data_IF_711643851482
#
_entry.id   IF_711643851482
#
_cell.length_a   1.000
_cell.length_b   1.000
_cell.length_c   1.000
_cell.angle_alpha   90.00
_cell.angle_beta   90.00
_cell.angle_gamma   90.00
#
_symmetry.space_group_name_H-M   'P 1'
#
loop_
_entity.id
_entity.type
_entity.pdbx_description
1 polymer ?
#
# COMPACT_ATOMS: atom_id res chain seq x y z
N UNK A 1 -2.91 -6.45 15.37
CA UNK A 1 -1.89 -5.50 16.20
C UNK A 1 -0.90 -6.24 16.88
N UNK A 2 -1.35 -7.40 17.94
CA UNK A 2 -0.29 -8.04 18.64
C UNK A 2 0.41 -8.87 18.29
N UNK A 3 0.52 -9.57 16.98
CA UNK A 3 1.52 -10.14 16.24
C UNK A 3 2.79 -8.84 15.83
N UNK A 4 1.88 -8.00 15.05
CA UNK A 4 2.78 -7.32 14.04
C UNK A 4 3.58 -6.61 15.14
N UNK A 5 3.13 -6.29 16.68
CA UNK A 5 4.12 -5.15 17.30
C UNK A 5 4.87 -6.36 18.23
N UNK A 6 4.31 -7.67 18.34
CA UNK A 6 5.52 -8.78 19.18
C UNK A 6 6.59 -8.97 17.44
N UNK A 7 6.59 -8.56 16.47
CA UNK A 7 7.40 -9.03 15.40
C UNK A 7 8.33 -7.87 15.79
N UNK A 8 7.66 -6.43 15.83
CA UNK A 8 8.40 -5.16 15.80
C UNK A 8 9.54 -5.06 16.82
N UNK A 9 8.88 -5.42 17.84
CA UNK A 9 10.10 -5.85 18.86
C UNK A 9 10.95 -6.30 19.41
N UNK A 10 11.37 -7.91 18.02
CA UNK A 10 12.29 -8.07 18.01
C UNK A 10 13.59 -7.14 17.53
N UNK A 11 13.35 -5.87 16.75
CA UNK A 11 14.47 -5.01 16.53
C UNK A 11 14.87 -5.74 15.41
N UNK A 12 14.31 -6.50 14.54
CA UNK A 12 14.68 -7.04 13.29
C UNK A 12 14.78 -6.16 12.10
N UNK A 13 15.06 -5.81 10.84
CA UNK A 13 14.62 -5.23 9.96
C UNK A 13 13.26 -5.97 9.47
N UNK A 14 12.08 -5.26 9.06
CA UNK A 14 10.95 -6.09 8.57
C UNK A 14 10.33 -5.68 7.12
N UNK A 15 9.84 -6.41 6.12
CA UNK A 15 9.57 -6.37 4.90
C UNK A 15 7.89 -7.30 5.12
N UNK A 16 6.98 -6.10 4.68
CA UNK A 16 5.39 -6.12 4.51
C UNK A 16 5.25 -6.79 3.06
N UNK A 17 4.34 -8.35 3.25
CA UNK A 17 4.19 -8.85 2.24
C UNK A 17 2.57 -8.29 2.50
N UNK A 18 2.15 -8.15 1.32
CA UNK A 18 0.38 -7.65 1.28
C UNK A 18 0.12 -7.68 -0.33
N UNK A 19 -1.17 -8.51 -0.43
CA UNK A 19 -1.79 -8.49 -1.84
C UNK A 19 -2.00 -7.22 -2.70
N UNK A 20 -2.95 -6.23 -2.26
CA UNK A 20 -3.34 -4.73 -2.48
C UNK A 20 -2.54 -3.94 -2.35
N UNK A 21 -1.91 -3.44 -2.70
CA UNK A 21 -1.02 -2.25 -2.56
C UNK A 21 -1.67 -1.10 -1.53
N UNK A 22 -0.47 -0.28 -0.88
CA UNK A 22 -1.29 0.37 0.21
C UNK A 22 -1.08 2.11 -0.56
N UNK A 23 -2.33 2.79 -0.14
CA UNK A 23 -2.66 3.76 -0.51
C UNK A 23 -1.47 4.87 -0.10
N UNK A 24 -0.88 5.97 -1.06
CA UNK A 24 -0.06 7.06 -0.47
C UNK A 24 -0.46 7.68 -1.84
N UNK A 25 -0.47 9.57 -1.67
CA UNK A 25 -0.60 10.02 -2.27
C UNK A 25 0.77 9.97 -3.74
N UNK A 26 2.03 9.25 -3.57
CA UNK A 26 2.86 9.03 -4.40
C UNK A 26 2.24 8.01 -5.54
N UNK A 27 1.37 6.81 -4.80
CA UNK A 27 0.71 5.61 -5.36
C UNK A 27 -0.19 6.18 -6.27
N UNK A 28 -1.24 6.88 -6.04
CA UNK A 28 -2.41 7.01 -6.43
C UNK A 28 -1.91 8.21 -7.80
N UNK A 29 -1.21 9.16 -7.13
CA UNK A 29 -0.06 9.91 -8.60
C UNK A 29 -0.03 9.06 -9.82
N UNK A 30 0.97 8.06 -9.93
CA UNK A 30 1.61 7.24 -10.16
C UNK A 30 0.66 6.91 -11.25
N UNK A 31 -0.73 6.18 -10.38
CA UNK A 31 -1.91 5.55 -11.50
C UNK A 31 -2.18 6.21 -12.16
N UNK A 32 -2.59 7.41 -11.89
CA UNK A 32 -2.79 8.50 -12.89
C UNK A 32 -2.41 8.57 -13.73
N UNK A 33 -0.72 9.03 -13.86
CA UNK A 33 0.08 8.98 -14.86
C UNK A 33 0.16 7.79 -16.05
N UNK A 34 -0.02 6.76 -15.40
CA UNK A 34 -0.29 5.33 -16.16
C UNK A 34 -1.60 4.88 -16.76
N UNK A 35 -2.69 5.88 -16.50
CA UNK A 35 -3.95 6.43 -17.09
C UNK A 35 -5.07 5.79 -16.08
N UNK A 36 -4.94 5.47 -15.23
CA UNK A 36 -5.90 5.66 -14.23
C UNK A 36 -6.73 6.96 -14.63
N UNK A 37 -8.06 7.17 -14.30
CA UNK A 37 -8.85 8.17 -14.83
C UNK A 37 -9.46 8.46 -13.23
N UNK A 38 -9.64 9.95 -13.12
CA UNK A 38 -9.86 10.69 -11.72
C UNK A 38 -11.25 9.75 -10.93
N UNK A 39 -11.90 9.19 -11.87
CA UNK A 39 -13.43 8.60 -11.40
C UNK A 39 -13.29 7.29 -11.00
N UNK A 40 -12.00 6.64 -11.95
CA UNK A 40 -11.93 5.09 -11.70
C UNK A 40 -11.59 5.11 -10.12
N UNK A 41 -11.69 3.68 -9.53
CA UNK A 41 -11.34 2.82 -8.25
C UNK A 41 -9.62 2.86 -8.26
N UNK A 42 -8.88 3.33 -7.54
CA UNK A 42 -7.38 3.19 -7.37
C UNK A 42 -6.93 1.68 -7.20
N UNK A 43 -8.11 1.09 -7.02
CA UNK A 43 -7.90 -0.34 -5.97
C UNK A 43 -6.73 -0.79 -4.93
N UNK A 44 -6.26 0.49 -4.06
CA UNK A 44 -5.45 1.01 -2.86
C UNK A 44 -6.17 0.33 -1.91
N UNK A 45 -5.35 -0.42 -0.70
CA UNK A 45 -5.63 0.01 0.54
C UNK A 45 -5.83 1.11 1.57
N UNK A 46 -6.75 1.40 2.07
CA UNK A 46 -6.74 2.58 3.11
C UNK A 46 -6.80 3.55 2.34
N UNK A 47 -7.67 3.70 0.89
CA UNK A 47 -7.71 4.81 0.86
C UNK A 47 -9.03 6.10 0.92
N UNK A 48 -8.28 7.03 1.02
CA UNK A 48 -8.99 8.59 2.17
C UNK A 48 -10.69 8.53 1.22
N UNK A 49 -11.01 8.58 2.75
CA UNK A 49 -12.76 9.07 1.86
C UNK A 49 -13.17 10.27 1.00
N UNK A 50 -12.07 11.31 1.14
CA UNK A 50 -12.12 12.31 0.23
C UNK A 50 -11.63 12.15 -1.58
N UNK A 51 -10.82 11.21 -1.52
CA UNK A 51 -10.56 10.10 -2.84
C UNK A 51 -11.59 9.14 -3.47
N UNK A 52 -11.93 8.53 -2.35
CA UNK A 52 -13.44 7.69 -2.96
C UNK A 52 -14.91 8.41 -3.70
N UNK A 53 -15.21 9.92 -3.28
CA UNK A 53 -15.94 10.34 -3.28
C UNK A 53 -16.77 9.97 -4.81
N UNK A 54 -16.26 9.96 -5.69
CA UNK A 54 -16.36 9.62 -7.04
C UNK A 54 -16.93 8.06 -7.42
N UNK A 55 -16.38 7.71 -6.80
CA UNK A 55 -16.61 5.82 -6.40
C UNK A 55 -18.13 5.48 -5.98
N UNK A 56 -18.59 4.24 -6.96
CA UNK A 56 -19.86 3.77 -7.43
C UNK A 56 -19.90 3.15 -5.92
N UNK A 57 -21.18 3.18 -5.01
CA UNK A 57 -20.98 2.52 -3.56
C UNK A 57 -20.72 0.90 -3.63
N UNK A 58 -20.34 0.49 -4.22
CA UNK A 58 -20.05 -1.03 -3.77
C UNK A 58 -18.58 -0.63 -4.06
N UNK A 59 -17.88 -0.44 -4.40
CA UNK A 59 -16.32 -0.19 -4.66
C UNK A 59 -15.93 1.17 -3.34
N UNK A 60 -16.74 1.88 -3.39
CA UNK A 60 -16.72 3.17 -1.83
C UNK A 60 -16.38 1.43 -0.69
N UNK A 61 -17.52 0.93 -0.65
CA UNK A 61 -17.73 -0.01 0.53
C UNK A 61 -16.40 -1.21 0.86
N UNK A 62 -16.36 -1.28 -0.72
CA UNK A 62 -14.62 -2.68 -0.72
C UNK A 62 -13.73 -1.97 -0.19
N UNK A 63 -13.58 -0.71 -0.54
CA UNK A 63 -11.78 0.12 -0.16
C UNK A 63 -12.55 1.13 1.10
N UNK A 64 -13.37 1.21 1.45
CA UNK A 64 -13.24 1.69 3.04
C UNK A 64 -13.08 0.64 3.93
N UNK A 65 -11.39 1.23 4.60
CA UNK A 65 -10.80 0.79 5.65
C UNK A 65 -11.23 1.19 6.69
N UNK A 66 -11.75 0.24 7.90
CA UNK A 66 -12.53 0.95 9.58
C UNK A 66 -11.15 1.03 9.73
N UNK A 67 -11.03 1.55 10.81
CA UNK A 67 -10.47 2.74 11.99
C UNK A 67 -9.63 1.65 12.17
N UNK A 68 -10.07 0.16 12.84
CA UNK A 68 -8.57 -0.52 12.68
C UNK A 68 -7.39 -0.39 12.10
N UNK A 69 -8.32 -1.21 10.79
CA UNK A 69 -7.17 -1.03 9.70
C UNK A 69 -6.10 -0.03 9.35
N UNK A 70 -6.83 1.63 9.77
CA UNK A 70 -6.00 2.47 8.98
C UNK A 70 -4.93 2.57 10.50
N UNK A 71 -5.36 2.18 11.57
CA UNK A 71 -4.33 2.71 12.93
C UNK A 71 -3.30 1.53 12.27
N UNK A 72 -3.85 0.35 12.45
CA UNK A 72 -2.85 -0.84 12.18
C UNK A 72 -1.67 -0.42 10.80
N UNK A 73 -2.33 0.17 10.17
CA UNK A 73 -1.05 0.85 8.64
C UNK A 73 -0.63 1.67 9.14
N UNK A 74 -1.11 2.65 9.68
CA UNK A 74 0.01 3.90 10.20
C UNK A 74 0.99 3.70 10.87
N UNK A 75 0.41 2.64 12.30
CA UNK A 75 0.78 1.68 13.17
C UNK A 75 2.50 1.30 12.44
N UNK A 76 2.28 0.41 11.08
CA UNK A 76 2.74 -0.33 10.75
C UNK A 76 3.86 0.68 10.02
N UNK A 77 3.44 1.57 8.69
CA UNK A 77 4.13 2.35 8.28
C UNK A 77 4.78 3.38 8.81
N UNK A 78 4.97 3.40 10.17
CA UNK A 78 5.67 4.74 10.93
C UNK A 78 6.72 3.85 12.19
N UNK A 79 7.02 2.25 11.80
CA UNK A 79 7.98 0.96 12.52
C UNK A 79 9.32 1.84 11.64
N UNK A 80 10.66 2.04 12.51
CA UNK A 80 11.66 2.32 11.72
C UNK A 80 11.87 0.84 11.10
N UNK A 81 12.24 0.09 11.51
CA UNK A 81 12.74 -1.39 10.81
C UNK A 81 11.50 -1.36 9.64
N UNK A 82 10.78 -1.11 9.60
CA UNK A 82 9.92 -1.81 8.11
C UNK A 82 10.96 -1.12 7.23
N UNK A 83 11.40 -1.82 6.66
CA UNK A 83 12.16 -1.55 4.83
C UNK A 83 11.84 -1.43 3.88
N UNK A 84 10.48 -2.71 3.59
CA UNK A 84 9.80 -2.31 2.20
C UNK A 84 8.40 -2.77 2.81
N UNK A 85 7.61 -2.61 1.45
CA UNK A 85 5.96 -3.28 1.30
C UNK A 85 6.26 -3.90 -0.08
N UNK A 86 5.87 -5.19 -0.26
CA UNK A 86 5.72 -6.01 -1.51
C UNK A 86 4.57 -6.22 -1.69
N UNK A 87 3.71 -5.77 -3.12
CA UNK A 87 2.66 -5.73 -3.40
C UNK A 87 2.41 -6.90 -4.28
N UNK A 88 0.97 -6.83 -5.11
CA UNK A 88 0.43 -7.52 -6.19
C UNK A 88 -0.59 -6.53 -6.43
N UNK A 89 -1.61 -7.52 -6.68
CA UNK A 89 -3.15 -7.00 -7.38
C UNK A 89 -3.14 -6.17 -8.58
N UNK A 90 -2.46 -5.30 -8.80
CA UNK A 90 -2.65 -4.43 -9.95
C UNK A 90 -2.15 -5.35 -11.30
N UNK A 91 -1.71 -5.99 -11.59
CA UNK A 91 -0.99 -6.62 -12.26
C UNK A 91 -0.04 -6.25 -13.26
N UNK A 92 0.73 -4.98 -12.40
CA UNK A 92 1.29 -3.99 -13.18
C UNK A 92 2.63 -3.86 -12.12
N UNK A 93 3.82 -3.26 -12.49
CA UNK A 93 5.18 -3.72 -11.71
C UNK A 93 5.02 -1.91 -11.58
N UNK A 94 5.01 -1.44 -10.47
CA UNK A 94 5.39 -0.14 -10.16
C UNK A 94 6.34 -0.07 -8.81
N UNK A 95 6.99 0.92 -8.53
CA UNK A 95 7.87 1.61 -7.06
C UNK A 95 6.86 2.86 -6.56
N UNK A 96 6.39 2.68 -5.53
CA UNK A 96 6.12 4.20 -4.97
C UNK A 96 6.16 4.34 -3.43
N UNK A 97 6.64 5.58 -3.49
CA UNK A 97 7.08 6.09 -1.75
C UNK A 97 6.01 6.25 -0.95
N UNK A 98 5.79 4.89 0.15
CA UNK A 98 4.81 5.40 1.23
C UNK A 98 4.73 6.74 2.39
N UNK A 99 6.30 6.79 2.06
CA UNK A 99 6.89 7.54 3.69
C UNK A 99 8.55 8.38 3.70
N UNK A 100 8.99 9.13 3.62
CA UNK A 100 10.57 9.07 3.46
C UNK A 100 11.21 7.61 4.56
N UNK A 101 12.34 7.40 3.10
CA UNK A 101 12.44 5.93 4.00
C UNK A 101 12.14 4.79 3.64
N UNK A 102 10.49 4.88 3.28
CA UNK A 102 9.58 3.71 2.88
C UNK A 102 9.19 3.60 1.81
N UNK A 103 9.44 2.56 0.54
CA UNK A 103 9.30 2.08 -0.18
C UNK A 103 7.99 1.06 -0.74
N UNK A 104 7.17 1.08 -1.42
CA UNK A 104 6.67 -0.25 -1.52
C UNK A 104 6.45 -0.34 -2.97
N UNK A 105 6.80 -1.98 -3.66
CA UNK A 105 6.98 -2.65 -4.28
C UNK A 105 5.83 -3.46 -5.32
N UNK A 106 5.29 -2.98 -6.08
CA UNK A 106 4.46 -3.86 -6.93
C UNK A 106 4.67 -4.66 -8.14
N UNK A 107 4.64 -5.76 -8.34
CA UNK A 107 4.79 -7.10 -9.21
C UNK A 107 3.25 -7.32 -10.41
N UNK A 108 3.95 -7.68 -11.28
CA UNK A 108 2.53 -7.90 -12.16
C UNK A 108 2.73 -9.31 -12.46
N UNK A 109 1.54 -9.89 -12.76
CA UNK A 109 1.15 -11.53 -13.13
C UNK A 109 2.53 -12.15 -13.56
N UNK A 110 3.20 -11.46 -14.39
CA UNK A 110 4.34 -12.07 -15.49
C UNK A 110 5.90 -11.90 -15.67
N UNK A 111 5.90 -11.11 -14.53
CA UNK A 111 7.53 -10.06 -13.97
C UNK A 111 7.74 -11.02 -13.14
N UNK A 112 8.94 -11.27 -12.69
CA UNK A 112 9.81 -11.45 -11.68
C UNK A 112 10.88 -10.51 -11.43
N UNK A 113 10.83 -9.88 -9.57
CA UNK A 113 11.37 -8.75 -9.57
C UNK A 113 12.43 -9.24 -8.69
N UNK A 114 13.89 -8.88 -8.59
CA UNK A 114 15.16 -8.51 -7.63
C UNK A 114 14.89 -7.58 -6.36
N UNK A 115 14.50 -7.61 -5.40
CA UNK A 115 14.91 -6.49 -4.76
C UNK A 115 15.60 -6.17 -3.83
N UNK A 116 17.14 -5.40 -4.13
CA UNK A 116 18.23 -5.71 -2.95
C UNK A 116 18.00 -4.90 -1.78
N UNK A 117 18.35 -5.06 -0.90
CA UNK A 117 18.55 -4.35 0.74
C UNK A 117 20.26 -3.49 0.82
N UNK A 118 20.45 -3.02 1.01
CA UNK A 118 21.78 -2.43 1.34
C UNK A 118 21.76 -1.56 2.63
#
# INVERSE_FOLDING_TARGET
MERLQAEAEKGLPMVLLVHTPLYSPATLALLRQNGLQPQQPAYLMAVPEEEMRAYDDHRYRQQLADETTRTALDWLCAQPLLKAVLTGHLHKDFDAQLRPGLRQYAVGCETVRRIRFV
#
